data_IF_086268204025
#
_entry.id   IF_086268204025
#
_cell.length_a   1.000
_cell.length_b   1.000
_cell.length_c   1.000
_cell.angle_alpha   90.00
_cell.angle_beta   90.00
_cell.angle_gamma   90.00
#
_symmetry.space_group_name_H-M   'P 1'
#
loop_
_entity.id
_entity.type
_entity.pdbx_description
1 polymer ?
#
# COMPACT_ATOMS: atom_id res chain seq x y z
N UNK A 1 3.48 -29.55 7.45
CA UNK A 1 3.10 -27.68 7.04
C UNK A 1 4.52 -26.78 7.47
N UNK A 2 5.03 -26.58 6.25
CA UNK A 2 6.22 -25.28 6.72
C UNK A 2 5.49 -24.03 6.95
N UNK A 3 5.77 -23.71 7.92
CA UNK A 3 5.42 -22.60 8.64
C UNK A 3 6.44 -21.36 8.63
N UNK A 4 5.85 -20.45 8.32
CA UNK A 4 6.64 -19.03 8.18
C UNK A 4 7.78 -18.88 9.76
N UNK A 5 7.60 -19.51 10.78
CA UNK A 5 8.41 -19.10 12.17
C UNK A 5 9.67 -20.77 11.75
N UNK A 6 9.18 -21.54 11.12
CA UNK A 6 10.19 -22.18 10.39
C UNK A 6 11.04 -21.68 9.66
N UNK A 7 10.84 -20.93 8.50
CA UNK A 7 11.46 -20.50 7.70
C UNK A 7 12.20 -19.45 8.48
N UNK A 8 12.16 -18.83 9.16
CA UNK A 8 12.93 -17.82 9.94
C UNK A 8 13.72 -18.51 11.02
N UNK A 9 13.59 -19.54 11.44
CA UNK A 9 14.10 -20.33 11.98
C UNK A 9 15.45 -20.66 11.65
N UNK A 10 15.35 -21.43 10.02
CA UNK A 10 16.06 -21.95 9.35
C UNK A 10 17.37 -20.84 8.57
N UNK A 11 17.08 -19.53 9.02
CA UNK A 11 17.70 -18.74 8.61
C UNK A 11 19.15 -17.76 9.22
N UNK A 12 20.34 -17.96 8.70
CA UNK A 12 21.59 -16.62 9.74
C UNK A 12 21.35 -15.29 9.79
N UNK A 13 22.00 -15.06 10.26
CA UNK A 13 22.15 -13.29 10.49
C UNK A 13 22.80 -13.05 9.49
N UNK A 14 22.85 -11.56 8.58
CA UNK A 14 21.23 -10.55 8.80
C UNK A 14 20.54 -10.58 8.34
N UNK A 15 20.10 -12.17 7.74
CA UNK A 15 18.71 -12.18 6.99
C UNK A 15 17.18 -12.53 7.49
N UNK A 16 18.22 -13.46 9.02
CA UNK A 16 16.81 -13.75 10.36
C UNK A 16 15.78 -12.54 10.45
N UNK A 17 17.28 -11.45 11.09
CA UNK A 17 16.59 -10.11 11.51
C UNK A 17 15.70 -9.24 10.40
N UNK A 18 15.96 -9.10 9.16
CA UNK A 18 15.50 -8.39 8.20
C UNK A 18 14.08 -9.15 8.05
N UNK A 19 13.76 -10.77 8.23
CA UNK A 19 12.51 -11.09 7.41
C UNK A 19 11.82 -11.10 8.56
N UNK A 20 12.37 -11.38 10.27
CA UNK A 20 11.76 -11.03 11.15
C UNK A 20 10.92 -9.89 11.68
N UNK A 21 11.68 -8.78 11.28
CA UNK A 21 11.11 -7.15 11.43
C UNK A 21 10.24 -7.34 10.56
N UNK A 22 9.91 -7.84 9.11
CA UNK A 22 8.88 -7.54 8.27
C UNK A 22 7.61 -8.27 8.47
N UNK A 23 8.04 -9.79 8.92
CA UNK A 23 6.93 -10.21 9.41
C UNK A 23 5.74 -10.04 11.06
N UNK A 24 6.96 -9.71 11.91
CA UNK A 24 6.54 -9.04 13.16
C UNK A 24 5.65 -7.82 12.92
N UNK A 25 6.16 -6.72 12.10
CA UNK A 25 5.29 -5.69 11.65
C UNK A 25 4.49 -6.46 10.20
N UNK A 26 4.25 -7.19 9.63
CA UNK A 26 2.71 -7.53 9.13
C UNK A 26 1.75 -7.97 9.85
N UNK A 27 2.53 -8.70 11.01
CA UNK A 27 1.34 -9.67 11.75
C UNK A 27 0.62 -8.59 12.84
N UNK A 28 1.44 -7.71 13.20
CA UNK A 28 0.73 -6.34 14.37
C UNK A 28 0.00 -5.24 13.78
N UNK A 29 0.53 -4.91 12.76
CA UNK A 29 -0.08 -3.85 12.01
C UNK A 29 -1.44 -4.54 10.99
N UNK A 30 -1.02 -5.85 10.79
CA UNK A 30 -2.19 -6.14 9.26
C UNK A 30 -2.46 -7.60 10.00
N UNK A 31 -2.85 -7.64 11.30
CA UNK A 31 -3.39 -9.09 11.24
C UNK A 31 -4.13 -10.12 10.65
N UNK A 32 -5.27 -9.30 10.26
CA UNK A 32 -6.00 -9.55 9.27
C UNK A 32 -5.53 -10.27 7.52
N UNK A 33 -4.39 -10.25 7.31
CA UNK A 33 -3.69 -10.22 5.57
C UNK A 33 -3.29 -11.38 6.13
N UNK A 34 -4.27 -12.76 5.24
CA UNK A 34 -3.18 -14.04 5.07
C UNK A 34 -2.34 -13.85 5.06
N UNK A 35 -1.53 -14.71 6.22
CA UNK A 35 0.09 -15.01 6.33
C UNK A 35 -0.35 -16.52 5.62
N UNK A 36 1.12 -16.66 4.29
CA UNK A 36 1.16 -17.87 4.15
C UNK A 36 2.92 -18.06 3.73
N UNK A 37 3.39 -19.39 2.72
CA UNK A 37 4.33 -19.52 2.16
C UNK A 37 3.95 -19.58 0.69
N UNK A 38 4.40 -19.12 0.13
CA UNK A 38 4.67 -19.27 -1.60
C UNK A 38 5.91 -19.18 -1.75
N UNK A 39 5.91 -20.31 -3.15
CA UNK A 39 7.53 -20.91 -3.11
C UNK A 39 8.77 -20.53 -2.32
N UNK A 40 7.95 -21.33 -0.59
CA UNK A 40 8.95 -21.05 0.37
C UNK A 40 9.19 -20.11 1.16
N UNK A 41 8.68 -18.74 0.44
CA UNK A 41 8.79 -17.14 1.10
C UNK A 41 8.34 -16.74 1.82
N UNK A 42 7.75 -15.86 2.61
CA UNK A 42 6.72 -15.73 3.62
C UNK A 42 5.83 -14.54 2.41
N UNK A 43 4.15 -15.00 2.50
CA UNK A 43 3.37 -14.15 1.53
C UNK A 43 2.46 -13.75 2.32
N UNK A 44 1.87 -12.57 1.78
CA UNK A 44 0.69 -12.02 2.74
C UNK A 44 0.05 -11.64 1.28
N UNK A 45 -1.32 -12.62 1.31
CA UNK A 45 -2.59 -12.04 0.26
C UNK A 45 -3.42 -11.16 0.75
N UNK A 46 -4.09 -10.34 -0.01
CA UNK A 46 -4.83 -9.52 0.23
C UNK A 46 -6.01 -9.60 -0.92
N UNK A 47 -7.13 -8.74 -1.07
CA UNK A 47 -8.20 -8.72 -2.06
C UNK A 47 -7.39 -7.76 -3.08
N UNK A 48 -6.47 -8.19 -3.93
CA UNK A 48 -5.88 -7.95 -5.36
C UNK A 48 -4.89 -7.17 -4.80
N UNK A 49 -4.18 -8.24 -3.90
CA UNK A 49 -2.75 -7.39 -3.67
C UNK A 49 -1.83 -8.69 -3.41
N UNK A 50 -0.47 -8.79 -3.51
CA UNK A 50 0.07 -9.48 -2.45
C UNK A 50 1.68 -9.04 -2.43
N UNK A 51 2.27 -9.25 -0.99
CA UNK A 51 3.75 -8.78 0.02
C UNK A 51 4.38 -10.19 -0.33
N UNK A 52 5.64 -9.82 -0.47
CA UNK A 52 6.57 -11.50 -0.27
C UNK A 52 7.79 -10.89 0.02
N UNK A 53 8.37 -11.72 1.27
CA UNK A 53 9.85 -10.98 1.60
C UNK A 53 10.66 -12.47 1.44
N UNK A 54 11.63 -12.14 0.77
CA UNK A 54 12.49 -13.42 0.25
C UNK A 54 14.02 -12.62 0.68
N UNK A 55 14.73 -13.53 1.45
CA UNK A 55 15.93 -13.60 1.78
C UNK A 55 16.68 -14.49 0.72
N UNK A 56 17.37 -13.47 0.14
CA UNK A 56 18.69 -14.16 -0.97
C UNK A 56 20.51 -13.84 -0.16
N UNK A 57 21.56 -14.49 -1.16
CA UNK A 57 22.42 -14.67 -0.21
C UNK A 57 23.09 -13.33 0.05
N UNK A 58 22.79 -12.13 -0.66
CA UNK A 58 23.57 -11.31 -0.21
C UNK A 58 22.47 -9.98 -0.20
N UNK A 59 21.26 -10.24 -0.15
CA UNK A 59 20.21 -9.10 -0.67
C UNK A 59 18.67 -9.45 0.24
N UNK A 60 17.97 -8.64 0.64
CA UNK A 60 16.79 -8.58 0.54
C UNK A 60 16.04 -8.99 -0.34
N UNK A 61 14.77 -9.38 -0.93
CA UNK A 61 13.77 -8.73 -1.84
C UNK A 61 12.47 -8.77 -1.29
N UNK A 62 11.65 -7.67 -1.30
CA UNK A 62 10.59 -7.33 -1.52
C UNK A 62 9.89 -7.56 -2.68
N UNK A 63 8.91 -8.38 -2.91
CA UNK A 63 8.17 -8.24 -3.71
C UNK A 63 6.54 -7.49 -3.85
N UNK A 64 5.71 -6.97 -5.14
CA UNK A 64 4.80 -6.82 -4.93
C UNK A 64 4.02 -6.49 -6.59
N UNK A 65 3.36 -6.82 -6.67
CA UNK A 65 2.73 -6.13 -8.41
C UNK A 65 2.59 -4.66 -8.17
N UNK A 66 2.57 -3.95 -7.38
CA UNK A 66 2.47 -2.69 -7.44
C UNK A 66 3.05 -1.56 -7.61
N UNK A 67 3.59 -1.35 -8.91
CA UNK A 67 4.45 -0.63 -9.55
C UNK A 67 5.06 1.33 -9.24
N UNK A 68 3.85 1.67 -8.92
CA UNK A 68 4.34 2.73 -7.99
C UNK A 68 4.97 2.88 -6.71
N UNK A 69 4.66 1.88 -5.89
CA UNK A 69 5.18 1.85 -4.43
C UNK A 69 6.49 1.23 -5.05
N UNK A 70 6.96 0.19 -6.13
CA UNK A 70 8.30 0.00 -6.30
C UNK A 70 9.12 1.16 -6.88
N UNK A 71 8.55 1.94 -7.74
CA UNK A 71 9.23 3.25 -7.98
C UNK A 71 9.35 3.99 -7.03
N UNK A 72 9.05 4.03 -6.05
CA UNK A 72 8.56 5.30 -5.08
C UNK A 72 10.14 4.54 -3.73
N UNK A 73 9.86 3.19 -3.97
CA UNK A 73 11.19 2.55 -2.78
C UNK A 73 12.53 2.68 -3.30
N UNK A 74 12.00 2.75 -4.53
CA UNK A 74 13.89 3.37 -5.66
C UNK A 74 14.45 4.43 -5.70
N UNK A 75 13.42 5.46 -5.67
CA UNK A 75 13.78 6.92 -5.56
C UNK A 75 14.03 6.86 -4.23
N UNK A 76 13.49 6.68 -2.48
CA UNK A 76 13.60 6.60 -1.05
C UNK A 76 14.90 6.17 -0.88
N UNK A 77 15.13 4.75 -2.07
CA UNK A 77 16.28 4.27 -1.42
C UNK A 77 17.55 4.05 -2.71
N UNK A 78 17.61 4.68 -3.14
CA UNK A 78 18.60 4.90 -4.50
C UNK A 78 19.48 3.31 -4.68
N UNK A 79 20.36 3.26 -3.75
CA UNK A 79 20.87 1.89 -3.69
C UNK A 79 20.32 0.51 -4.12
N UNK A 80 19.31 0.79 -4.09
CA UNK A 80 17.74 -0.60 -4.01
C UNK A 80 18.22 -0.75 -5.48
N UNK A 81 18.15 -2.18 -6.02
CA UNK A 81 17.85 -2.45 -7.69
C UNK A 81 16.40 -2.98 -7.81
N UNK A 82 16.01 -2.89 -8.87
CA UNK A 82 14.69 -3.24 -9.60
C UNK A 82 14.98 -4.30 -10.38
N UNK A 83 13.51 -5.12 -9.45
CA UNK A 83 13.41 -6.40 -10.72
C UNK A 83 12.29 -6.04 -11.41
N UNK A 84 11.18 -7.19 -11.49
CA UNK A 84 10.42 -6.93 -12.72
C UNK A 84 8.81 -6.82 -12.05
N UNK A 85 9.05 -7.76 -10.66
CA UNK A 85 7.90 -7.11 -9.81
C UNK A 85 8.44 -6.96 -8.14
N UNK A 86 9.80 -6.85 -8.45
CA UNK A 86 10.57 -6.59 -7.16
C UNK A 86 11.26 -5.61 -6.75
N UNK A 87 12.12 -4.97 -5.69
CA UNK A 87 13.09 -4.34 -5.47
C UNK A 87 13.94 -5.32 -4.32
N UNK A 88 15.10 -5.46 -4.39
CA UNK A 88 16.28 -5.73 -3.99
C UNK A 88 17.52 -4.92 -3.68
N UNK A 89 17.43 -5.08 -1.78
CA UNK A 89 17.78 -4.56 -0.87
C UNK A 89 19.50 -5.15 -0.28
N UNK A 90 20.34 -4.60 -0.59
CA UNK A 90 21.47 -4.99 0.58
C UNK A 90 21.39 -4.79 1.78
N UNK A 91 21.62 -6.01 2.79
CA UNK A 91 21.12 -6.23 4.21
C UNK A 91 22.23 -4.81 5.23
N UNK A 92 22.24 -4.94 6.28
CA UNK A 92 22.51 -3.55 6.49
C UNK A 92 22.37 -2.38 6.62
N UNK A 93 20.77 -1.93 5.68
CA UNK A 93 20.41 -0.78 5.12
C UNK A 93 19.16 -0.67 6.11
N UNK A 94 19.59 -0.09 7.45
CA UNK A 94 18.66 -0.01 8.57
C UNK A 94 17.08 0.70 8.11
N UNK A 95 17.71 2.13 7.15
CA UNK A 95 16.41 3.09 7.13
C UNK A 95 15.84 2.61 5.85
N UNK A 96 16.39 1.33 5.15
CA UNK A 96 15.28 0.18 3.89
C UNK A 96 14.49 -0.24 4.65
N UNK A 97 14.73 -0.80 6.38
CA UNK A 97 13.69 -1.72 6.64
C UNK A 97 12.22 -0.88 6.99
N UNK A 98 12.30 0.27 7.67
CA UNK A 98 11.62 1.26 7.25
C UNK A 98 10.58 1.51 6.55
N UNK A 99 11.80 2.13 5.89
CA UNK A 99 10.92 2.08 3.67
C UNK A 99 10.10 0.98 3.73
N UNK A 100 10.31 0.04 3.92
CA UNK A 100 9.79 -1.57 3.79
C UNK A 100 8.29 -2.04 4.33
N UNK A 101 8.55 -1.54 5.68
CA UNK A 101 7.36 -1.21 6.33
C UNK A 101 6.16 -0.21 6.22
N UNK A 102 6.85 1.07 5.23
CA UNK A 102 5.73 2.25 5.13
C UNK A 102 5.31 1.66 3.48
N UNK A 103 6.09 1.36 2.79
CA UNK A 103 5.39 0.35 1.66
C UNK A 103 4.69 -0.83 1.87
N UNK A 104 4.85 -1.40 2.89
CA UNK A 104 3.41 -2.24 3.07
C UNK A 104 2.26 -1.47 3.15
N UNK A 105 2.52 -0.39 4.19
CA UNK A 105 1.20 0.41 4.94
C UNK A 105 0.13 0.68 3.49
N UNK A 106 1.08 1.22 2.73
CA UNK A 106 0.65 1.88 1.25
C UNK A 106 -0.16 1.04 0.48
N UNK A 107 0.33 -0.16 0.43
CA UNK A 107 -0.16 -1.29 -0.11
C UNK A 107 -1.83 -1.66 0.19
N UNK A 108 -1.35 -2.09 1.94
CA UNK A 108 -2.77 -2.62 2.06
C UNK A 108 -3.60 -1.37 2.77
N UNK A 109 -3.40 -0.21 3.06
CA UNK A 109 -4.09 0.97 3.41
C UNK A 109 -5.23 1.17 1.76
N UNK A 110 -4.15 1.44 1.07
CA UNK A 110 -5.13 2.00 -0.24
C UNK A 110 -5.96 0.63 -0.75
N UNK A 111 -5.40 -0.35 -0.62
CA UNK A 111 -7.06 -1.13 -0.87
C UNK A 111 -7.69 -1.38 0.47
N UNK A 112 -7.56 -1.38 1.33
CA UNK A 112 -8.93 -1.26 2.46
C UNK A 112 -9.95 0.18 1.96
N UNK A 113 -8.89 1.26 1.89
CA UNK A 113 -9.41 2.71 1.71
C UNK A 113 -10.26 2.32 -0.21
N UNK A 114 -10.01 1.38 -0.39
CA UNK A 114 -11.19 1.02 -1.78
C UNK A 114 -11.85 -0.08 -1.52
N UNK A 115 -12.69 -0.63 -0.83
CA UNK A 115 -12.71 -1.96 -0.16
C UNK A 115 -14.48 -1.41 0.61
N UNK A 116 -13.69 0.45 1.55
CA UNK A 116 -14.88 0.93 2.17
C UNK A 116 -15.08 2.30 2.00
N UNK A 117 -15.55 2.39 0.73
CA UNK A 117 -15.66 4.03 -0.44
C UNK A 117 -16.34 4.58 0.55
N UNK A 118 -17.13 4.38 1.82
CA UNK A 118 -18.07 5.16 2.50
C UNK A 118 -17.72 5.54 3.83
N UNK A 119 -16.62 4.96 4.70
CA UNK A 119 -16.15 5.24 5.95
C UNK A 119 -14.69 6.14 5.56
N UNK A 120 -14.70 7.32 6.27
CA UNK A 120 -13.53 8.42 6.46
C UNK A 120 -12.51 8.03 7.26
N UNK A 121 -11.09 8.23 7.09
CA UNK A 121 -10.81 8.56 7.93
C UNK A 121 -10.66 9.87 8.70
N UNK A 122 -10.50 9.72 10.18
CA UNK A 122 -10.27 10.68 10.61
C UNK A 122 -9.39 11.83 10.05
N UNK A 123 -8.03 11.86 10.22
CA UNK A 123 -6.65 12.05 10.06
C UNK A 123 -7.46 13.04 8.32
N UNK A 124 -7.68 12.73 7.33
CA UNK A 124 -8.15 12.72 5.92
C UNK A 124 -9.30 13.72 6.08
N UNK A 125 -10.37 13.96 6.88
CA UNK A 125 -11.50 14.42 7.14
C UNK A 125 -10.72 15.77 7.68
N UNK A 126 -9.86 15.90 8.36
CA UNK A 126 -9.25 17.11 8.63
C UNK A 126 -8.25 17.94 7.47
N UNK A 127 -7.29 17.15 6.97
CA UNK A 127 -6.91 17.41 5.18
C UNK A 127 -8.29 18.19 4.84
N UNK A 128 -9.25 17.69 4.07
CA UNK A 128 -10.39 18.10 3.35
C UNK A 128 -10.91 19.12 4.35
N UNK A 129 -10.65 19.43 5.40
CA UNK A 129 -11.66 20.45 5.94
C UNK A 129 -10.88 21.80 5.44
N UNK A 130 -9.40 21.89 5.31
CA UNK A 130 -8.85 22.86 4.69
C UNK A 130 -8.59 23.29 3.63
N UNK A 131 -9.35 22.78 2.55
CA UNK A 131 -10.04 22.61 0.95
C UNK A 131 -11.07 23.59 1.52
N UNK A 132 -11.41 25.22 0.46
CA UNK A 132 -12.36 25.81 0.66
C UNK A 132 -13.40 25.15 0.11
N UNK A 133 -14.73 25.22 0.51
CA UNK A 133 -15.71 24.83 0.50
C UNK A 133 -16.55 24.88 -1.15
N UNK A 134 -16.09 25.88 -1.73
CA UNK A 134 -16.15 26.14 -3.53
C UNK A 134 -15.57 24.91 -4.21
N UNK A 135 -14.33 25.23 -3.64
CA UNK A 135 -12.94 23.70 -4.31
C UNK A 135 -13.51 22.36 -4.40
N UNK A 136 -14.51 22.25 -2.80
CA UNK A 136 -14.96 20.88 -2.02
C UNK A 136 -15.95 20.66 -3.55
N UNK A 137 -16.74 21.48 -3.67
CA UNK A 137 -18.09 21.34 -4.73
C UNK A 137 -17.48 21.33 -6.25
N UNK A 138 -16.56 22.06 -6.48
CA UNK A 138 -15.82 21.90 -7.53
C UNK A 138 -15.45 20.22 -7.93
N UNK A 139 -14.21 20.22 -7.23
CA UNK A 139 -13.61 18.50 -7.08
C UNK A 139 -14.65 16.84 -6.93
N UNK A 140 -15.75 17.62 -6.25
CA UNK A 140 -16.58 16.65 -6.01
C UNK A 140 -17.85 16.14 -7.34
N UNK A 141 -17.52 17.35 -8.03
CA UNK A 141 -18.73 17.52 -9.29
C UNK A 141 -17.82 17.52 -10.27
N UNK A 142 -16.77 16.91 -10.41
CA UNK A 142 -15.75 16.93 -11.34
C UNK A 142 -14.89 15.65 -11.41
N UNK A 143 -15.45 14.83 -11.16
CA UNK A 143 -14.66 13.28 -10.87
C UNK A 143 -15.05 12.28 -12.33
N UNK A 144 -13.86 11.80 -12.75
CA UNK A 144 -13.75 10.73 -14.10
C UNK A 144 -14.06 9.78 -13.52
N UNK A 145 -15.56 9.04 -14.61
CA UNK A 145 -15.60 7.88 -14.21
C UNK A 145 -15.66 7.68 -15.82
N UNK A 146 -15.06 5.53 -15.88
CA UNK A 146 -14.87 5.15 -16.88
C UNK A 146 -15.88 4.69 -17.60
N UNK A 147 -17.00 4.80 -17.12
CA UNK A 147 -18.39 4.41 -18.16
C UNK A 147 -18.76 5.85 -18.64
N UNK A 148 -18.99 6.44 -18.31
CA UNK A 148 -19.73 8.08 -18.23
C UNK A 148 -19.11 9.41 -18.36
N UNK A 149 -17.69 9.70 -18.52
CA UNK A 149 -16.91 10.32 -18.70
C UNK A 149 -16.96 11.43 -16.91
N UNK A 150 -17.16 12.54 -17.75
CA UNK A 150 -17.25 13.45 -16.37
C UNK A 150 -18.46 12.92 -15.63
N UNK A 151 -18.57 12.86 -13.82
CA UNK A 151 -19.55 12.56 -13.00
C UNK A 151 -19.20 13.30 -11.73
N UNK A 152 -20.43 13.84 -11.25
CA UNK A 152 -20.38 13.95 -9.51
C UNK A 152 -20.00 12.17 -9.21
N UNK A 153 -19.49 12.76 -8.08
CA UNK A 153 -19.28 11.48 -6.93
C UNK A 153 -20.32 11.72 -5.59
N UNK A 154 -20.57 10.66 -5.83
CA UNK A 154 -21.65 10.49 -4.57
C UNK A 154 -21.36 9.15 -3.79
N UNK A 155 -22.43 9.20 -2.35
CA UNK A 155 -21.60 8.00 -1.35
C UNK A 155 -20.37 7.82 -1.02
N UNK A 156 -19.59 8.80 -1.16
CA UNK A 156 -18.14 8.52 -0.52
C UNK A 156 -17.76 8.83 0.58
N UNK A 157 -16.81 8.76 0.85
CA UNK A 157 -15.80 7.98 2.32
C UNK A 157 -14.31 8.84 1.51
N UNK A 158 -13.66 9.66 2.96
CA UNK A 158 -12.61 10.31 2.50
C UNK A 158 -11.00 9.22 2.79
N UNK A 159 -10.24 9.50 2.27
CA UNK A 159 -9.09 8.32 2.71
C UNK A 159 -7.88 9.29 2.65
N UNK A 160 -7.31 8.95 3.68
CA UNK A 160 -5.73 9.31 3.19
C UNK A 160 -4.67 8.91 2.71
N UNK A 161 -3.89 9.55 1.75
CA UNK A 161 -3.53 9.03 0.86
C UNK A 161 -2.10 9.59 1.05
N UNK A 162 -0.76 9.44 0.82
CA UNK A 162 0.64 10.25 0.49
C UNK A 162 0.72 11.07 0.09
N UNK A 163 0.08 11.69 -0.91
CA UNK A 163 -0.37 12.51 -1.77
C UNK A 163 -1.34 13.47 -1.77
N UNK A 164 -2.07 13.22 -0.71
CA UNK A 164 -3.29 14.28 -0.36
C UNK A 164 -4.32 13.72 0.32
N UNK A 165 -5.51 13.52 -0.12
CA UNK A 165 -6.68 13.09 0.05
C UNK A 165 -7.22 12.25 -0.98
N UNK A 166 -7.81 10.83 -0.80
CA UNK A 166 -8.63 10.28 -1.86
C UNK A 166 -9.89 10.40 -1.66
N UNK A 167 -10.65 10.69 -2.28
CA UNK A 167 -12.54 10.54 -2.18
C UNK A 167 -12.81 9.39 -3.28
N UNK A 168 -13.02 8.29 -2.48
CA UNK A 168 -13.49 6.71 -2.71
C UNK A 168 -14.90 6.69 -2.92
N UNK A 169 -15.89 6.69 -4.03
CA UNK A 169 -17.38 6.26 -3.91
C UNK A 169 -17.93 6.08 -5.40
N UNK A 170 -18.66 6.78 -5.76
CA UNK A 170 -19.70 6.22 -6.49
C UNK A 170 -20.27 6.81 -7.74
N UNK A 171 -20.43 6.80 -9.00
CA UNK A 171 -20.86 7.43 -9.78
C UNK A 171 -22.72 7.85 -10.02
N UNK A 172 -22.67 8.62 -9.88
CA UNK A 172 -23.87 9.44 -9.74
C UNK A 172 -24.76 9.15 -10.71
N UNK A 173 -24.45 8.81 -12.18
CA UNK A 173 -24.95 8.21 -13.48
C UNK A 173 -25.16 6.63 -13.85
N UNK A 174 -24.10 5.75 -13.32
CA UNK A 174 -24.01 4.44 -13.13
C UNK A 174 -24.08 3.82 -12.25
N UNK A 175 -23.45 4.59 -11.24
CA UNK A 175 -23.47 3.56 -9.77
C UNK A 175 -22.00 3.07 -9.68
N UNK A 176 -21.04 3.16 -10.76
CA UNK A 176 -20.11 2.67 -10.86
C UNK A 176 -18.73 3.03 -10.06
N UNK A 177 -18.18 2.28 -9.85
CA UNK A 177 -16.56 2.90 -8.81
C UNK A 177 -16.17 4.05 -9.40
N UNK A 178 -16.13 4.86 -8.62
CA UNK A 178 -15.32 6.25 -9.02
C UNK A 178 -14.32 6.73 -7.72
N UNK A 179 -13.33 7.28 -7.83
CA UNK A 179 -12.07 8.04 -7.50
C UNK A 179 -11.38 9.39 -7.80
N UNK A 180 -11.58 10.41 -6.84
CA UNK A 180 -10.92 11.49 -7.06
C UNK A 180 -9.81 11.68 -6.02
N UNK A 181 -8.13 12.03 -6.52
CA UNK A 181 -7.13 12.42 -5.88
C UNK A 181 -7.21 14.00 -5.63
N UNK A 182 -7.12 14.29 -4.32
CA UNK A 182 -6.73 16.10 -3.85
C UNK A 182 -5.57 15.91 -3.54
N UNK A 183 -4.59 16.72 -4.23
CA UNK A 183 -3.44 16.90 -3.77
C UNK A 183 -2.87 17.54 -2.35
N UNK A 184 -2.30 17.71 -1.45
CA UNK A 184 -1.59 18.10 -0.60
C UNK A 184 -1.04 19.68 -1.14
N UNK A 185 -1.92 21.17 -0.96
CA UNK A 185 -0.73 22.28 -2.15
C UNK A 185 0.01 22.89 -1.29
#
# INVERSE_FOLDING_TARGET
MEFVDDYIASLDAPKKEWITSMVNFMREVFPDVKESLSNKIPTYNGDGYFIAFAAQKNYFTFHTDDMMVLSLIKELVPSASMGKRCVKIKYHNESAVECMMDACKEIVDYRKSMQSPRVSDIKALKKWSNVPLNVQELLVGNVFCSKCGVTTIVDYGIHDDRFGVVLNGFCQKCGGRVARMVEDC
#
